data_IF_698696311877
#
_entry.id   IF_698696311877
#
_cell.length_a   1.000
_cell.length_b   1.000
_cell.length_c   1.000
_cell.angle_alpha   90.00
_cell.angle_beta   90.00
_cell.angle_gamma   90.00
#
_symmetry.space_group_name_H-M   'P 1'
#
loop_
_entity.id
_entity.type
_entity.pdbx_description
1 polymer ?
#
# COMPACT_ATOMS: atom_id res chain seq x y z
N UNK A 1 10.13 -15.65 -19.95
CA UNK A 1 9.44 -16.26 -19.06
C UNK A 1 8.00 -15.80 -19.33
N UNK A 2 7.28 -17.27 -18.85
CA UNK A 2 5.73 -17.14 -19.09
C UNK A 2 5.02 -17.16 -17.77
N UNK A 3 4.35 -15.77 -17.20
CA UNK A 3 4.13 -15.96 -15.87
C UNK A 3 2.16 -16.61 -16.39
N UNK A 4 1.72 -16.88 -14.95
CA UNK A 4 0.12 -17.64 -15.21
C UNK A 4 -0.56 -16.57 -13.82
N UNK A 5 -1.57 -15.42 -14.44
CA UNK A 5 -2.17 -15.02 -13.84
C UNK A 5 -3.27 -15.84 -13.25
N UNK A 6 -3.88 -15.92 -11.54
CA UNK A 6 -4.86 -16.67 -11.16
C UNK A 6 -5.61 -15.94 -9.98
N UNK A 7 -6.62 -15.60 -9.47
CA UNK A 7 -7.27 -15.02 -8.60
C UNK A 7 -7.07 -15.88 -7.03
N UNK A 8 -6.65 -15.11 -6.28
CA UNK A 8 -6.91 -15.47 -4.61
C UNK A 8 -7.54 -16.62 -4.70
N UNK A 9 -7.54 -17.39 -3.52
CA UNK A 9 -8.38 -18.61 -3.24
C UNK A 9 -8.67 -18.78 -2.06
N UNK A 10 -7.65 -18.56 -0.98
CA UNK A 10 -7.78 -19.12 0.58
C UNK A 10 -6.55 -18.69 1.37
N UNK A 11 -7.19 -18.84 2.45
CA UNK A 11 -6.11 -18.22 3.37
C UNK A 11 -4.64 -18.76 3.18
N UNK A 12 -4.65 -19.45 2.45
CA UNK A 12 -2.48 -19.35 2.11
C UNK A 12 -2.16 -18.46 1.48
N UNK A 13 -3.19 -17.82 0.68
CA UNK A 13 -2.74 -17.20 -0.59
C UNK A 13 -2.20 -15.97 0.22
N UNK A 14 -2.90 -15.60 1.33
CA UNK A 14 -2.08 -14.30 2.30
C UNK A 14 -1.35 -14.53 2.84
N UNK A 15 -0.76 -15.56 3.45
CA UNK A 15 0.40 -16.16 4.15
C UNK A 15 1.42 -16.08 3.07
N UNK A 16 1.45 -16.23 1.68
CA UNK A 16 2.15 -16.28 0.57
C UNK A 16 2.27 -14.95 0.37
N UNK A 17 1.33 -14.08 0.19
CA UNK A 17 1.55 -13.02 0.22
C UNK A 17 2.18 -11.50 1.20
N UNK A 18 1.69 -12.54 1.96
CA UNK A 18 2.88 -11.55 3.34
C UNK A 18 4.08 -12.20 3.55
N UNK A 19 4.38 -13.54 3.04
CA UNK A 19 5.78 -14.05 3.30
C UNK A 19 6.38 -13.19 1.64
N UNK A 20 5.86 -13.27 0.61
CA UNK A 20 6.43 -12.16 -0.80
C UNK A 20 6.66 -10.95 -0.51
N UNK A 21 6.13 -10.31 0.23
CA UNK A 21 6.10 -8.31 0.31
C UNK A 21 7.33 -8.44 1.85
N UNK A 22 7.45 -9.58 2.79
CA UNK A 22 8.92 -9.60 3.48
C UNK A 22 10.02 -9.50 2.46
N UNK A 23 9.84 -11.02 1.25
CA UNK A 23 10.84 -10.88 0.58
C UNK A 23 11.64 -10.06 -0.45
N UNK A 24 10.58 -9.05 -0.87
CA UNK A 24 11.15 -7.72 -2.03
C UNK A 24 10.68 -6.54 -1.08
N UNK A 25 10.40 -6.54 0.33
CA UNK A 25 11.01 -5.58 0.90
C UNK A 25 12.55 -5.90 1.06
N UNK A 26 13.10 -6.20 1.44
CA UNK A 26 14.18 -6.79 1.74
C UNK A 26 15.24 -6.49 -0.07
N UNK A 27 14.65 -7.32 -0.83
CA UNK A 27 15.39 -6.95 -2.30
C UNK A 27 14.98 -5.52 -2.89
N UNK A 28 13.98 -4.83 -2.01
CA UNK A 28 14.18 -3.48 -2.81
C UNK A 28 15.13 -2.52 -1.80
N UNK A 29 16.27 -3.06 -0.88
CA UNK A 29 16.98 -2.71 0.00
C UNK A 29 15.80 -1.58 0.90
N UNK A 30 14.91 -2.19 1.45
CA UNK A 30 13.95 -1.29 2.64
C UNK A 30 12.51 -0.39 1.61
N UNK A 31 13.23 0.09 0.55
CA UNK A 31 12.16 0.83 -0.12
C UNK A 31 10.68 0.57 -0.51
N UNK A 32 9.86 0.88 -0.23
CA UNK A 32 8.58 0.54 0.06
C UNK A 32 7.85 0.84 -1.24
N UNK A 33 8.33 0.11 -2.46
CA UNK A 33 7.81 0.38 -3.85
C UNK A 33 6.52 -0.44 -3.74
N UNK A 34 6.30 -1.38 -2.54
CA UNK A 34 5.37 -2.32 -2.90
C UNK A 34 4.96 -2.05 -0.92
N UNK A 35 3.93 -2.36 -0.88
CA UNK A 35 3.00 -2.19 0.42
C UNK A 35 4.36 -2.95 1.48
N UNK A 36 4.48 -2.67 2.98
CA UNK A 36 5.29 -3.28 3.54
C UNK A 36 4.21 -4.06 4.26
N UNK A 37 4.32 -5.27 5.09
CA UNK A 37 3.92 -6.50 5.19
C UNK A 37 2.84 -5.80 6.53
N UNK A 38 2.92 -5.23 7.31
CA UNK A 38 2.50 -4.03 8.72
C UNK A 38 1.07 -3.41 7.82
N UNK A 39 0.99 -3.14 6.50
CA UNK A 39 -0.07 -1.88 5.77
C UNK A 39 -1.02 -3.56 5.29
N UNK A 40 -0.16 -4.96 4.60
CA UNK A 40 -1.60 -5.85 4.96
C UNK A 40 -1.88 -6.33 5.22
N UNK A 41 -1.25 -6.68 6.66
CA UNK A 41 -1.74 -7.23 8.20
C UNK A 41 -3.22 -5.89 8.31
N UNK A 42 -2.75 -4.26 8.36
CA UNK A 42 -3.54 -3.64 8.80
C UNK A 42 -4.85 -4.01 8.17
N UNK A 43 -4.66 -3.66 6.34
CA UNK A 43 -5.88 -3.29 4.97
C UNK A 43 -6.51 -5.16 5.75
N UNK A 44 -5.61 -6.40 5.92
CA UNK A 44 -6.75 -7.94 6.20
C UNK A 44 -7.21 -7.66 7.06
N UNK A 45 -6.83 -7.44 8.41
CA UNK A 45 -7.63 -7.73 9.52
C UNK A 45 -8.43 -6.77 9.95
N UNK A 46 -8.61 -5.58 9.94
CA UNK A 46 -9.54 -4.76 10.01
C UNK A 46 -9.68 -3.79 8.41
N UNK A 47 -8.92 -3.22 7.72
CA UNK A 47 -9.75 -2.18 6.62
C UNK A 47 -10.53 -3.07 5.77
N UNK A 48 -10.50 -4.31 5.52
CA UNK A 48 -11.08 -4.82 4.38
C UNK A 48 -12.26 -5.92 5.23
N UNK A 49 -12.04 -6.05 6.43
CA UNK A 49 -13.12 -6.45 7.31
C UNK A 49 -14.31 -5.17 8.03
N UNK A 50 -13.69 -4.56 8.09
CA UNK A 50 -14.40 -3.30 8.95
C UNK A 50 -15.26 -1.97 7.81
N UNK A 51 -14.46 -2.14 6.97
CA UNK A 51 -14.38 -0.85 6.34
C UNK A 51 -15.18 -1.12 4.17
N UNK A 52 -13.98 -1.85 4.20
CA UNK A 52 -14.05 -2.47 2.63
C UNK A 52 -14.85 -3.21 1.72
N UNK A 53 -15.12 -4.13 2.49
CA UNK A 53 -15.40 -5.55 2.64
C UNK A 53 -15.58 -6.37 1.35
N UNK A 54 -14.13 -6.57 0.82
CA UNK A 54 -14.08 -6.91 -0.53
C UNK A 54 -14.29 -8.43 -0.87
N UNK A 55 -14.78 -9.26 -1.22
CA UNK A 55 -14.60 -10.56 -1.30
C UNK A 55 -13.36 -10.74 -2.22
N UNK A 56 -12.22 -11.14 -1.61
CA UNK A 56 -10.69 -11.58 -2.13
C UNK A 56 -11.05 -12.30 -2.88
N UNK A 57 -11.35 -12.93 -3.41
CA UNK A 57 -11.36 -13.64 -4.61
C UNK A 57 -11.98 -12.97 -6.11
N UNK A 58 -12.39 -11.97 -5.95
CA UNK A 58 -12.55 -10.67 -7.24
C UNK A 58 -11.15 -9.79 -7.32
N UNK A 59 -10.63 -9.39 -6.22
CA UNK A 59 -10.30 -8.13 -6.18
C UNK A 59 -8.52 -8.32 -6.15
N UNK A 60 -7.98 -9.48 -5.63
CA UNK A 60 -6.90 -9.77 -5.35
C UNK A 60 -5.93 -10.70 -6.86
N UNK A 61 -4.81 -10.91 -7.76
CA UNK A 61 -4.90 -11.52 -8.45
C UNK A 61 -3.24 -11.49 -8.30
N UNK A 62 -2.47 -12.79 -8.20
CA UNK A 62 -1.50 -13.19 -8.34
C UNK A 62 -0.90 -13.76 -9.83
N UNK A 63 0.30 -13.58 -10.23
CA UNK A 63 0.79 -13.90 -11.46
C UNK A 63 2.21 -14.71 -10.68
N UNK A 64 2.36 -15.85 -11.36
CA UNK A 64 3.39 -16.65 -10.87
C UNK A 64 4.44 -17.46 -12.06
N UNK A 65 5.08 -17.95 -11.49
CA UNK A 65 6.27 -18.79 -12.51
C UNK A 65 5.57 -20.32 -12.53
N UNK A 66 5.76 -21.20 -13.51
CA UNK A 66 5.74 -22.54 -13.71
C UNK A 66 6.28 -23.20 -12.56
N UNK A 67 7.27 -22.61 -11.98
CA UNK A 67 7.02 -23.58 -10.88
C UNK A 67 6.91 -23.09 -9.50
N UNK A 68 5.98 -21.93 -9.58
CA UNK A 68 5.03 -21.69 -8.62
C UNK A 68 5.33 -20.22 -7.70
N UNK A 69 6.43 -19.75 -7.98
CA UNK A 69 7.24 -18.67 -7.26
C UNK A 69 6.46 -17.12 -7.66
N UNK A 70 5.93 -16.45 -6.47
CA UNK A 70 5.22 -14.91 -6.93
C UNK A 70 5.87 -14.42 -7.85
N UNK A 71 5.12 -13.87 -8.88
CA UNK A 71 6.37 -13.17 -9.56
C UNK A 71 5.74 -11.52 -9.04
N UNK A 72 4.38 -11.21 -9.19
CA UNK A 72 3.84 -10.25 -8.46
C UNK A 72 2.20 -10.05 -8.25
N UNK A 73 2.12 -9.38 -7.22
CA UNK A 73 0.35 -8.83 -6.70
C UNK A 73 0.00 -8.13 -6.89
N UNK A 74 -1.55 -8.15 -7.23
CA UNK A 74 -2.46 -6.84 -7.73
C UNK A 74 -3.67 -6.99 -6.28
N UNK A 75 -3.58 -5.99 -5.63
CA UNK A 75 -4.56 -5.78 -5.09
C UNK A 75 -5.10 -4.67 -4.45
N UNK A 76 -6.33 -4.12 -4.10
CA UNK A 76 -6.60 -2.86 -3.89
C UNK A 76 -6.27 -2.31 -1.98
N UNK A 77 -6.69 -1.05 -2.38
CA UNK A 77 -6.29 -0.47 -0.83
C UNK A 77 -7.91 0.11 -0.42
N UNK A 78 -8.14 1.01 -1.49
CA UNK A 78 -10.10 1.01 -0.97
C UNK A 78 -10.46 1.05 -2.38
N UNK A 79 -11.83 1.20 -2.93
CA UNK A 79 -12.45 0.90 -3.80
C UNK A 79 -11.66 2.17 -5.28
N UNK A 80 -11.84 1.11 -6.30
CA UNK A 80 -10.88 1.81 -7.30
C UNK A 80 -9.46 2.65 -7.52
N UNK A 81 -8.67 1.83 -5.86
CA UNK A 81 -7.75 2.37 -5.66
C UNK A 81 -6.88 1.23 -5.23
N UNK A 82 -5.57 1.04 -6.66
CA UNK A 82 -4.83 -0.56 -6.53
C UNK A 82 -2.82 -0.22 -6.47
N UNK A 83 -2.36 -1.26 -5.65
CA UNK A 83 -1.61 -1.46 -5.85
C UNK A 83 -0.32 -2.90 -6.25
N UNK A 84 0.27 -2.60 -7.18
CA UNK A 84 0.90 -3.35 -7.79
C UNK A 84 2.17 -3.98 -7.46
N UNK A 85 2.55 -4.51 -6.17
CA UNK A 85 3.33 -5.54 -5.81
C UNK A 85 4.07 -6.45 -6.70
N UNK A 86 5.44 -5.85 -7.28
CA UNK A 86 6.00 -6.82 -8.31
C UNK A 86 7.86 -7.17 -7.31
N UNK A 87 8.04 -7.97 -7.72
CA UNK A 87 9.23 -8.57 -7.58
C UNK A 87 10.20 -8.15 -8.60
N UNK A 88 11.36 -7.48 -7.79
CA UNK A 88 12.49 -6.66 -8.64
C UNK A 88 12.88 -7.64 -10.31
N UNK A 89 13.26 -9.07 -9.55
CA UNK A 89 13.69 -9.81 -10.84
C UNK A 89 12.62 -10.09 -12.44
N UNK A 90 11.48 -9.73 -11.80
CA UNK A 90 10.69 -10.22 -12.74
C UNK A 90 9.40 -8.73 -13.55
N UNK A 91 10.03 -7.71 -13.05
CA UNK A 91 9.69 -6.43 -13.46
C UNK A 91 10.02 -6.05 -14.91
N UNK A 92 8.73 -6.45 -15.43
CA UNK A 92 8.85 -5.99 -17.12
C UNK A 92 7.70 -5.10 -17.63
N UNK A 93 7.73 -4.51 -18.85
CA UNK A 93 7.01 -3.45 -19.36
C UNK A 93 5.38 -4.28 -19.67
N UNK A 94 5.73 -5.36 -19.94
CA UNK A 94 4.19 -6.71 -20.39
C UNK A 94 3.85 -7.09 -19.33
N UNK A 95 4.67 -7.25 -18.01
CA UNK A 95 3.96 -7.76 -16.98
C UNK A 95 2.99 -6.23 -16.20
N UNK A 96 3.87 -5.32 -16.56
CA UNK A 96 3.13 -3.74 -15.48
C UNK A 96 2.08 -3.68 -16.86
N UNK A 97 1.80 -3.51 -17.93
CA UNK A 97 0.78 -3.54 -18.62
C UNK A 97 -0.35 -4.23 -18.85
N UNK A 98 -0.08 -5.62 -18.26
CA UNK A 98 -1.02 -6.37 -17.70
C UNK A 98 -1.84 -6.50 -16.25
N UNK A 99 -0.92 -6.37 -15.45
CA UNK A 99 -1.22 -5.98 -14.71
C UNK A 99 -2.22 -4.45 -14.30
N UNK A 100 -1.96 -3.46 -15.01
CA UNK A 100 -3.02 -2.67 -15.29
C UNK A 100 -4.44 -3.00 -15.82
N UNK A 101 -3.97 -3.44 -16.63
CA UNK A 101 -5.06 -4.08 -17.89
C UNK A 101 -6.17 -4.56 -16.90
N UNK A 102 -5.52 -5.81 -16.24
CA UNK A 102 -6.42 -6.64 -14.94
C UNK A 102 -6.80 -5.58 -14.07
N UNK A 103 -6.54 -4.81 -13.45
CA UNK A 103 -7.09 -3.42 -12.54
C UNK A 103 -8.12 -3.09 -13.68
N UNK A 104 -8.01 -2.23 -14.04
CA UNK A 104 -8.77 -1.89 -15.23
C UNK A 104 -10.13 -2.68 -15.64
N UNK A 105 -10.22 -3.88 -15.66
CA UNK A 105 -10.98 -4.67 -16.02
C UNK A 105 -12.28 -5.19 -14.50
N UNK A 106 -11.13 -5.04 -13.67
CA UNK A 106 -12.18 -5.71 -12.26
C UNK A 106 -12.48 -4.86 -10.86
N UNK A 107 -10.92 -3.87 -10.92
CA UNK A 107 -10.96 -2.89 -9.96
C UNK A 107 -11.44 -1.52 -9.98
N UNK A 108 -12.15 -0.94 -11.40
CA UNK A 108 -12.91 -0.10 -11.65
C UNK A 108 -13.78 0.08 -10.94
N UNK A 109 -14.03 1.61 -9.96
CA UNK A 109 -14.96 2.21 -8.83
C UNK A 109 -15.78 2.85 -9.67
N UNK A 110 -17.17 3.34 -9.74
CA UNK A 110 -17.26 4.86 -9.44
C UNK A 110 -17.13 5.69 -8.59
N UNK A 111 -16.35 7.00 -8.96
CA UNK A 111 -16.41 8.26 -8.11
C UNK A 111 -18.01 8.97 -7.86
N UNK A 112 -17.60 9.63 -7.00
CA UNK A 112 -19.12 10.56 -6.55
C UNK A 112 -19.62 11.03 -7.40
N UNK A 113 -19.40 11.27 -8.67
CA UNK A 113 -20.17 11.55 -9.56
C UNK A 113 -20.32 10.48 -10.11
N UNK A 114 -20.33 9.39 -10.56
CA UNK A 114 -20.77 7.91 -10.80
C UNK A 114 -19.97 7.72 -11.92
N UNK A 115 -18.83 8.47 -12.02
CA UNK A 115 -18.14 8.36 -13.58
C UNK A 115 -17.02 7.36 -12.81
N UNK A 116 -16.96 5.86 -13.89
CA UNK A 116 -15.83 4.70 -13.49
C UNK A 116 -14.50 5.12 -13.29
N UNK A 117 -13.84 5.26 -12.15
CA UNK A 117 -12.36 5.69 -12.06
C UNK A 117 -11.65 4.50 -11.75
N UNK A 118 -10.36 4.62 -11.50
CA UNK A 118 -9.08 3.51 -10.94
C UNK A 118 -8.31 4.48 -11.07
N UNK A 119 -7.55 4.50 -9.84
CA UNK A 119 -6.39 5.24 -9.24
C UNK A 119 -4.53 3.85 -8.84
N UNK A 120 -3.93 4.38 -9.68
CA UNK A 120 -2.70 3.33 -9.90
C UNK A 120 -1.66 3.86 -8.69
N UNK A 121 -1.24 3.31 -7.93
CA UNK A 121 0.11 4.34 -7.29
C UNK A 121 0.80 3.41 -7.73
N UNK A 122 2.11 4.87 -8.23
CA UNK A 122 3.49 5.22 -8.55
C UNK A 122 4.32 5.67 -7.79
N UNK A 123 5.51 4.84 -7.80
CA UNK A 123 6.45 6.40 -7.03
C UNK A 123 7.02 7.12 -8.17
N UNK A 124 7.55 8.66 -7.21
CA UNK A 124 7.72 9.88 -8.11
C UNK A 124 8.70 9.56 -8.62
N UNK A 125 9.69 8.35 -9.02
CA UNK A 125 10.49 8.03 -9.99
C UNK A 125 10.35 7.19 -10.79
N UNK A 126 9.26 6.38 -10.41
CA UNK A 126 9.14 5.38 -11.74
C UNK A 126 8.43 5.70 -13.06
N UNK A 127 9.78 6.11 -13.63
CA UNK A 127 9.43 6.04 -15.50
C UNK A 127 8.81 5.42 -15.70
N UNK A 128 8.92 3.91 -15.52
CA UNK A 128 8.19 2.31 -16.38
C UNK A 128 6.77 3.09 -16.29
N UNK A 129 6.66 3.21 -15.49
CA UNK A 129 5.25 2.88 -14.99
C UNK A 129 4.37 4.23 -15.39
N UNK A 130 4.94 5.30 -15.03
CA UNK A 130 4.81 6.72 -15.55
C UNK A 130 4.24 6.63 -17.05
N UNK A 131 5.20 6.13 -17.70
CA UNK A 131 5.16 5.84 -19.25
C UNK A 131 4.00 4.69 -20.04
N UNK A 132 3.97 3.98 -18.80
CA UNK A 132 2.46 2.85 -19.08
C UNK A 132 1.64 3.58 -18.73
N UNK A 133 1.55 4.09 -17.74
CA UNK A 133 -0.12 4.82 -17.15
C UNK A 133 -0.50 6.20 -18.39
N UNK A 134 0.40 6.83 -18.52
CA UNK A 134 0.40 7.80 -19.69
C UNK A 134 0.04 7.43 -21.35
N UNK A 135 0.76 6.68 -21.40
CA UNK A 135 0.06 5.77 -22.80
C UNK A 135 -1.47 5.30 -22.67
N UNK A 136 -1.93 4.60 -22.04
CA UNK A 136 -3.00 4.44 -21.32
C UNK A 136 -4.13 5.33 -21.02
N UNK A 137 -3.92 6.63 -20.81
CA UNK A 137 -4.67 7.88 -20.55
C UNK A 137 -4.82 8.13 -19.54
N UNK A 138 -4.01 8.20 -18.19
CA UNK A 138 -4.33 8.41 -16.91
C UNK A 138 -3.72 9.71 -16.89
N UNK A 139 -4.10 10.67 -15.50
CA UNK A 139 -3.47 11.43 -15.11
C UNK A 139 -3.22 11.39 -14.09
N UNK A 140 -1.72 11.54 -13.60
CA UNK A 140 -1.37 12.24 -12.53
C UNK A 140 -2.46 13.20 -11.81
N UNK A 141 -2.40 12.47 -10.57
CA UNK A 141 -3.47 13.23 -9.22
C UNK A 141 -2.44 14.10 -9.10
N UNK A 142 -2.61 15.64 -8.27
CA UNK A 142 -1.80 16.75 -8.24
C UNK A 142 -2.21 16.87 -7.01
N UNK A 143 -2.80 16.38 -6.27
CA UNK A 143 -3.45 16.95 -5.54
C UNK A 143 -2.67 16.40 -3.62
N UNK A 144 -2.34 17.36 -2.54
CA UNK A 144 -1.51 17.26 -1.68
C UNK A 144 -1.89 15.29 -0.96
N UNK A 145 -3.37 15.75 -0.59
CA UNK A 145 -3.73 14.38 -0.12
C UNK A 145 -3.63 13.48 -0.57
N UNK A 146 -3.32 13.28 -1.70
CA UNK A 146 -3.24 11.95 -2.64
C UNK A 146 -1.06 11.87 -2.68
N UNK A 147 -1.00 12.16 -1.96
CA UNK A 147 0.81 11.67 -2.42
C UNK A 147 0.99 11.42 -1.13
N UNK A 148 1.77 9.96 -0.90
CA UNK A 148 2.59 9.47 0.04
C UNK A 148 4.20 9.98 0.07
N UNK A 149 4.28 10.04 1.15
CA UNK A 149 5.80 11.01 1.50
C UNK A 149 6.44 10.07 2.48
N UNK A 150 7.23 8.70 2.73
CA UNK A 150 8.04 7.77 3.10
C UNK A 150 9.36 8.81 3.58
N UNK A 151 9.71 8.96 4.71
CA UNK A 151 11.03 9.76 5.56
C UNK A 151 11.21 7.92 5.89
N UNK A 152 13.02 7.70 5.79
CA UNK A 152 13.60 6.98 6.46
C UNK A 152 15.47 7.37 6.78
N UNK A 153 14.67 7.18 8.24
CA UNK A 153 16.60 7.72 9.25
C UNK A 153 16.74 6.67 9.58
N UNK A 154 18.15 6.09 9.43
CA UNK A 154 19.17 5.04 10.12
C UNK A 154 19.32 5.61 11.50
N UNK A 155 19.25 4.70 11.95
CA UNK A 155 20.06 4.50 13.58
C UNK A 155 21.29 4.79 13.96
N UNK A 156 21.81 4.54 12.76
CA UNK A 156 23.66 4.66 12.69
C UNK A 156 23.72 6.06 12.65
N UNK A 157 22.93 7.10 12.30
CA UNK A 157 23.10 7.90 12.07
C UNK A 157 23.40 8.60 13.54
N UNK A 158 23.93 10.07 14.15
CA UNK A 158 23.95 10.30 15.38
C UNK A 158 22.85 11.46 15.20
N UNK A 159 21.84 11.31 16.52
CA UNK A 159 20.50 11.53 17.01
C UNK A 159 20.75 12.71 17.29
N UNK A 160 20.17 14.14 16.74
CA UNK A 160 20.56 15.51 17.68
C UNK A 160 19.95 15.33 18.60
N UNK A 161 20.51 15.99 20.11
CA UNK A 161 20.42 16.50 20.87
C UNK A 161 19.48 17.43 20.62
N UNK A 162 18.10 17.89 20.75
CA UNK A 162 17.28 19.24 20.95
C UNK A 162 16.83 19.43 22.46
N UNK A 163 16.84 20.62 22.49
CA UNK A 163 16.94 21.68 24.01
C UNK A 163 15.50 21.65 23.89
N UNK A 164 14.78 21.68 25.19
CA UNK A 164 13.48 22.05 25.15
C UNK A 164 13.25 23.63 25.38
N UNK A 165 12.03 24.22 24.61
CA UNK A 165 12.15 25.35 24.47
C UNK A 165 11.70 25.89 25.49
N UNK A 166 12.04 27.38 26.01
CA UNK A 166 12.14 27.92 27.15
C UNK A 166 10.58 27.95 27.65
N UNK A 167 9.67 27.93 28.36
CA UNK A 167 8.58 27.95 28.81
C UNK A 167 7.73 26.65 28.52
N UNK A 168 8.30 25.71 27.88
CA UNK A 168 7.73 23.93 28.12
C UNK A 168 8.81 22.52 28.43
N UNK A 169 7.87 22.10 28.94
CA UNK A 169 8.17 20.62 28.96
C UNK A 169 7.49 19.04 28.49
N UNK A 170 9.02 18.62 28.17
CA UNK A 170 8.49 17.50 27.37
C UNK A 170 8.27 15.97 29.01
N UNK A 171 7.12 15.62 28.04
CA UNK A 171 6.99 14.01 28.85
C UNK A 171 6.44 13.19 28.35
N UNK A 172 6.73 11.95 29.35
CA UNK A 172 6.43 10.77 27.92
C UNK A 172 5.06 10.77 28.51
N UNK A 173 3.73 10.20 27.26
CA UNK A 173 2.63 9.66 27.73
C UNK A 173 2.07 9.17 29.10
N UNK A 174 3.11 8.32 29.16
CA UNK A 174 2.61 7.55 30.52
C UNK A 174 2.79 8.04 31.61
N UNK A 175 2.85 9.19 31.74
CA UNK A 175 3.25 9.98 33.10
C UNK A 175 2.48 11.20 33.55
N UNK A 176 1.68 11.26 33.24
CA UNK A 176 0.59 11.73 34.23
C UNK A 176 -0.81 12.58 33.47
N UNK A 177 -1.40 11.17 32.64
CA UNK A 177 -3.11 11.72 32.35
C UNK A 177 -3.63 10.00 32.59
N UNK A 178 -4.28 9.68 33.74
CA UNK A 178 -4.91 8.57 33.60
C UNK A 178 -5.92 8.09 32.58
N UNK A 179 -6.22 7.25 32.15
CA UNK A 179 -6.94 6.95 30.88
C UNK A 179 -8.13 6.84 30.94
N UNK A 180 -8.32 7.34 32.28
CA UNK A 180 -10.12 8.40 32.50
C UNK A 180 -9.75 9.92 32.14
N UNK A 181 -8.60 10.31 32.29
CA UNK A 181 -8.67 11.99 31.81
C UNK A 181 -8.40 12.39 30.22
N UNK A 182 -8.06 11.15 30.06
CA UNK A 182 -7.97 11.17 28.40
C UNK A 182 -9.31 10.75 27.55
N UNK A 183 -9.65 10.00 28.42
CA UNK A 183 -11.12 9.48 27.85
C UNK A 183 -11.98 10.77 28.06
N UNK A 184 -12.28 11.78 29.06
CA UNK A 184 -12.64 12.56 29.33
C UNK A 184 -12.19 14.20 28.05
N UNK A 185 -11.17 13.97 27.95
CA UNK A 185 -10.55 15.01 27.20
C UNK A 185 -10.96 14.64 25.69
N UNK A 186 -10.79 13.49 25.16
CA UNK A 186 -11.30 13.04 24.03
C UNK A 186 -12.90 12.91 23.78
N UNK A 187 -13.53 13.03 24.86
CA UNK A 187 -15.14 12.98 24.56
C UNK A 187 -15.33 14.44 24.68
N UNK A 188 -14.78 15.79 25.30
CA UNK A 188 -15.04 17.06 25.12
C UNK A 188 -14.50 17.95 23.94
N UNK A 189 -13.66 16.81 23.09
CA UNK A 189 -12.92 17.24 21.95
C UNK A 189 -13.47 16.83 20.63
N UNK A 190 -14.23 15.75 20.63
CA UNK A 190 -14.57 15.09 19.41
C UNK A 190 -16.18 14.15 19.64
N UNK A 191 -16.72 14.69 21.01
CA UNK A 191 -18.28 14.55 20.93
C UNK A 191 -18.96 15.52 21.50
#
# INVERSE_FOLDING_TARGET
MKLTMRPYRGDEDYWQMRQFLRDIMLLNDLHQYSWHVARLDYWWWFANTDIEKFDLTQVIFFWETETGEIAAVLNPEGKGQVYLQIHPKYRTPELEEEMIATAEKYLKHPNREGRQRIQVFADSKDTLRHDILKRRGYQKVERPETNETIHIFTLENEIPNVKTPEGYTIRALGHGLELLERCYASGLGFH
#
